data_IF_290518536625
#
_entry.id   IF_290518536625
#
_cell.length_a   1.000
_cell.length_b   1.000
_cell.length_c   1.000
_cell.angle_alpha   90.00
_cell.angle_beta   90.00
_cell.angle_gamma   90.00
#
_symmetry.space_group_name_H-M   'P 1'
#
loop_
_entity.id
_entity.type
_entity.pdbx_description
1 polymer ?
#
# COMPACT_ATOMS: atom_id res chain seq x y z
N UNK A 1 -52.62 29.71 -85.21
CA UNK A 1 -52.55 30.00 -83.64
C UNK A 1 -53.41 28.64 -83.48
N UNK A 2 -52.07 27.25 -82.81
CA UNK A 2 -52.41 27.42 -80.97
C UNK A 2 -53.98 26.73 -80.84
N UNK A 3 -54.49 25.58 -80.65
CA UNK A 3 -53.66 24.32 -79.70
C UNK A 3 -54.52 23.31 -79.66
N UNK A 4 -54.07 21.80 -79.92
CA UNK A 4 -53.54 20.73 -78.86
C UNK A 4 -54.66 20.40 -77.91
N UNK A 5 -55.99 19.14 -77.54
CA UNK A 5 -55.33 17.85 -78.02
C UNK A 5 -54.87 17.09 -76.97
N UNK A 6 -56.13 16.14 -76.52
CA UNK A 6 -55.39 14.83 -75.78
C UNK A 6 -56.26 13.88 -76.41
N UNK A 7 -55.84 12.37 -76.52
CA UNK A 7 -56.46 11.03 -76.43
C UNK A 7 -56.25 10.58 -75.02
N UNK A 8 -57.24 9.89 -74.58
CA UNK A 8 -56.63 9.23 -73.34
C UNK A 8 -56.77 7.26 -73.26
N UNK A 9 -55.11 7.36 -73.50
CA UNK A 9 -54.89 5.54 -73.33
C UNK A 9 -54.85 4.90 -71.99
N UNK A 10 -55.59 4.02 -71.46
CA UNK A 10 -55.57 3.54 -70.48
C UNK A 10 -54.89 2.28 -70.56
N UNK A 11 -52.97 2.55 -69.47
CA UNK A 11 -52.38 1.32 -69.65
C UNK A 11 -52.66 0.18 -68.14
N UNK A 12 -52.83 -0.67 -68.17
CA UNK A 12 -53.18 -1.80 -67.63
C UNK A 12 -52.01 -2.10 -66.72
N UNK A 13 -51.58 -1.37 -65.76
CA UNK A 13 -50.30 -2.44 -64.64
C UNK A 13 -50.85 -3.58 -64.31
N UNK A 14 -49.75 -4.56 -64.44
CA UNK A 14 -49.86 -6.04 -63.89
C UNK A 14 -48.69 -5.99 -62.61
N UNK A 15 -49.49 -5.97 -61.72
CA UNK A 15 -47.98 -6.28 -60.13
C UNK A 15 -47.91 -7.80 -60.18
N UNK A 16 -46.37 -7.45 -60.40
CA UNK A 16 -45.44 -8.89 -60.32
C UNK A 16 -44.99 -8.43 -58.62
N UNK A 17 -45.51 -9.32 -58.04
CA UNK A 17 -45.04 -9.66 -56.46
C UNK A 17 -44.36 -10.38 -56.08
N UNK A 18 -43.41 -9.74 -56.71
CA UNK A 18 -41.90 -11.15 -56.03
C UNK A 18 -42.00 -11.47 -54.51
N UNK A 19 -42.14 -12.67 -54.58
CA UNK A 19 -41.40 -13.22 -53.11
C UNK A 19 -39.64 -13.17 -52.88
N UNK A 20 -39.90 -12.56 -51.71
CA UNK A 20 -38.75 -12.09 -51.32
C UNK A 20 -38.15 -13.42 -50.25
N UNK A 21 -37.80 -14.52 -50.80
CA UNK A 21 -36.64 -15.31 -49.40
C UNK A 21 -36.12 -14.54 -48.87
N UNK A 22 -36.72 -14.41 -47.64
CA UNK A 22 -35.31 -13.53 -46.44
C UNK A 22 -34.78 -14.87 -46.14
N UNK A 23 -33.51 -14.52 -46.14
CA UNK A 23 -32.19 -16.05 -45.45
C UNK A 23 -32.39 -15.51 -44.25
N UNK A 24 -32.78 -16.64 -43.21
CA UNK A 24 -32.43 -16.60 -42.10
C UNK A 24 -30.85 -15.86 -41.42
N UNK A 25 -30.79 -14.50 -41.16
CA UNK A 25 -29.55 -14.07 -40.55
C UNK A 25 -29.48 -14.82 -39.22
N UNK A 26 -28.72 -15.80 -38.70
CA UNK A 26 -27.98 -16.65 -37.88
C UNK A 26 -27.31 -15.70 -37.26
N UNK A 27 -27.92 -15.38 -36.00
CA UNK A 27 -27.22 -14.40 -34.81
C UNK A 27 -26.03 -15.24 -35.20
N UNK A 28 -24.37 -14.64 -35.63
CA UNK A 28 -23.05 -15.16 -35.12
C UNK A 28 -22.82 -15.48 -33.95
N UNK A 29 -22.79 -16.51 -33.29
CA UNK A 29 -22.53 -16.81 -31.82
C UNK A 29 -21.19 -16.15 -31.59
N UNK A 30 -21.44 -15.31 -30.44
CA UNK A 30 -19.79 -14.51 -30.21
C UNK A 30 -19.30 -15.22 -28.77
N UNK A 31 -18.27 -15.49 -28.23
CA UNK A 31 -18.33 -15.70 -26.70
C UNK A 31 -17.29 -14.84 -26.46
N UNK A 32 -17.36 -14.88 -25.33
CA UNK A 32 -16.05 -13.83 -24.42
C UNK A 32 -15.07 -14.58 -23.72
N UNK A 33 -13.75 -14.25 -24.18
CA UNK A 33 -12.94 -14.43 -24.07
C UNK A 33 -11.78 -14.18 -23.36
N UNK A 34 -11.13 -14.12 -22.60
CA UNK A 34 -9.72 -13.37 -21.64
C UNK A 34 -8.42 -13.57 -22.22
N UNK A 35 -7.72 -12.84 -22.04
CA UNK A 35 -6.21 -12.66 -22.39
C UNK A 35 -4.98 -12.94 -21.15
N UNK A 36 -4.22 -14.23 -21.25
CA UNK A 36 -3.54 -15.21 -20.61
C UNK A 36 -1.83 -14.35 -20.38
N UNK A 37 -1.27 -13.68 -21.73
CA UNK A 37 -0.59 -13.08 -22.48
C UNK A 37 0.01 -11.48 -21.58
N UNK A 38 0.93 -10.70 -21.19
CA UNK A 38 1.24 -9.85 -21.10
C UNK A 38 0.75 -8.80 -21.91
N UNK A 39 1.11 -8.97 -23.02
CA UNK A 39 0.88 -8.60 -24.14
C UNK A 39 0.69 -9.27 -25.37
N UNK A 40 -0.67 -9.22 -26.31
CA UNK A 40 -1.10 -9.95 -27.37
C UNK A 40 -1.46 -9.10 -28.50
N UNK A 41 -0.39 -9.37 -29.44
CA UNK A 41 -1.24 -8.33 -30.45
C UNK A 41 -1.99 -9.21 -31.68
N UNK A 42 -2.97 -8.47 -32.15
CA UNK A 42 -4.40 -8.69 -32.39
C UNK A 42 -4.05 -7.74 -33.90
N UNK A 43 -3.62 -8.88 -34.92
CA UNK A 43 -3.35 -8.38 -36.33
C UNK A 43 -4.44 -9.11 -37.03
N UNK A 44 -4.25 -7.69 -38.56
CA UNK A 44 -4.74 -8.01 -39.65
C UNK A 44 -6.03 -9.20 -40.68
N UNK A 45 -4.87 -10.42 -39.77
CA UNK A 45 -5.13 -11.58 -40.67
C UNK A 45 -4.64 -13.19 -39.74
N UNK A 46 -4.89 -13.89 -39.70
CA UNK A 46 -4.36 -15.06 -39.08
C UNK A 46 -3.52 -16.01 -39.08
N UNK A 47 -2.00 -14.88 -38.62
CA UNK A 47 -0.97 -14.93 -38.83
C UNK A 47 -0.20 -13.94 -38.22
N UNK A 48 1.19 -14.82 -38.24
CA UNK A 48 2.22 -13.42 -37.73
C UNK A 48 3.04 -12.54 -38.38
N UNK A 49 2.68 -12.85 -40.03
CA UNK A 49 2.94 -12.32 -41.23
C UNK A 49 2.42 -10.78 -41.31
N UNK A 50 0.73 -10.79 -40.67
CA UNK A 50 -0.17 -9.71 -40.40
C UNK A 50 0.16 -8.33 -39.89
N UNK A 51 0.05 -7.36 -40.59
CA UNK A 51 0.24 -6.30 -39.60
C UNK A 51 -0.68 -6.24 -38.03
N UNK A 52 -0.16 -5.83 -37.61
CA UNK A 52 -0.55 -5.25 -36.09
C UNK A 52 -1.69 -4.01 -36.01
N UNK A 53 -2.87 -4.71 -35.61
CA UNK A 53 -4.09 -3.42 -35.88
C UNK A 53 -4.14 -3.11 -34.41
N UNK A 54 -3.58 -3.90 -33.55
CA UNK A 54 -3.38 -3.13 -31.75
C UNK A 54 -2.95 -4.72 -30.70
N UNK A 55 -2.21 -4.02 -29.85
CA UNK A 55 -1.83 -4.87 -28.42
C UNK A 55 -3.00 -4.92 -27.55
N UNK A 56 -3.39 -5.74 -26.54
CA UNK A 56 -4.35 -5.86 -25.87
C UNK A 56 -3.57 -6.84 -24.63
N UNK A 57 -3.87 -6.37 -23.31
CA UNK A 57 -3.22 -6.61 -22.35
C UNK A 57 -3.69 -8.05 -21.50
N UNK A 58 -2.76 -8.78 -20.71
CA UNK A 58 -3.28 -9.38 -20.13
C UNK A 58 -4.81 -9.20 -18.85
N UNK A 59 -5.65 -10.28 -18.78
CA UNK A 59 -6.59 -10.22 -18.12
C UNK A 59 -7.88 -9.55 -19.10
N UNK A 60 -7.54 -8.61 -19.87
CA UNK A 60 -8.44 -8.08 -20.99
C UNK A 60 -9.77 -8.60 -21.90
N UNK A 61 -10.97 -8.49 -21.90
CA UNK A 61 -12.39 -9.67 -22.02
C UNK A 61 -11.91 -8.96 -23.53
N UNK A 62 -11.97 -9.71 -24.59
CA UNK A 62 -12.31 -9.70 -26.17
C UNK A 62 -13.57 -10.66 -25.80
N UNK A 63 -14.56 -10.40 -27.20
CA UNK A 63 -15.20 -10.69 -28.22
C UNK A 63 -14.63 -11.73 -29.13
N UNK A 64 -14.88 -13.25 -28.98
CA UNK A 64 -14.76 -13.73 -30.11
C UNK A 64 -15.60 -14.15 -30.84
N UNK A 65 -15.78 -13.93 -32.46
CA UNK A 65 -16.77 -14.37 -33.66
C UNK A 65 -16.27 -15.29 -34.25
N UNK A 66 -15.29 -15.72 -34.29
CA UNK A 66 -14.58 -16.84 -35.16
C UNK A 66 -13.59 -17.68 -35.14
N UNK A 67 -13.32 -18.79 -35.09
CA UNK A 67 -11.59 -19.13 -35.09
C UNK A 67 -11.04 -19.92 -36.12
N UNK A 68 -10.20 -19.76 -36.64
CA UNK A 68 -9.54 -20.31 -38.27
C UNK A 68 -8.09 -20.90 -37.32
N UNK A 69 -8.05 -22.01 -37.43
CA UNK A 69 -6.98 -22.66 -37.26
C UNK A 69 -6.51 -22.33 -35.65
N UNK A 70 -5.26 -22.11 -35.00
CA UNK A 70 -4.77 -21.55 -34.28
C UNK A 70 -4.87 -19.80 -33.31
N UNK A 71 -5.73 -19.59 -34.41
CA UNK A 71 -6.32 -18.05 -34.47
C UNK A 71 -7.89 -17.53 -33.93
N UNK A 72 -8.02 -17.22 -33.45
CA UNK A 72 -9.53 -16.48 -33.30
C UNK A 72 -9.73 -14.66 -33.72
N UNK A 73 -10.55 -14.61 -34.06
CA UNK A 73 -10.85 -13.19 -34.59
C UNK A 73 -12.01 -12.75 -33.32
N UNK A 74 -11.03 -11.85 -32.77
CA UNK A 74 -11.33 -10.79 -31.54
C UNK A 74 -12.01 -9.39 -31.78
N UNK A 75 -12.47 -8.79 -31.00
CA UNK A 75 -13.46 -7.72 -31.40
C UNK A 75 -12.83 -6.80 -30.18
N UNK A 76 -12.45 -5.99 -29.53
CA UNK A 76 -11.93 -5.14 -28.78
C UNK A 76 -11.65 -3.41 -28.55
N UNK A 77 -12.86 -2.69 -27.76
CA UNK A 77 -12.58 -1.69 -28.30
C UNK A 77 -12.69 -1.00 -29.82
N UNK A 78 -13.46 -1.51 -29.84
CA UNK A 78 -14.67 -0.97 -31.63
C UNK A 78 -13.64 -1.47 -32.57
N UNK A 79 -12.30 -2.26 -32.41
CA UNK A 79 -11.41 -3.00 -33.12
C UNK A 79 -11.25 -4.17 -33.79
N UNK A 80 -11.78 -4.99 -34.68
CA UNK A 80 -11.46 -6.36 -34.98
C UNK A 80 -9.95 -6.73 -36.08
N UNK A 81 -9.76 -8.07 -35.31
CA UNK A 81 -9.07 -8.46 -35.94
C UNK A 81 -8.27 -9.87 -35.42
N UNK A 82 -6.87 -10.15 -35.33
CA UNK A 82 -7.22 -12.03 -35.46
C UNK A 82 -6.02 -12.01 -34.18
N UNK A 83 -6.19 -13.45 -33.20
CA UNK A 83 -4.70 -12.96 -32.19
C UNK A 83 -4.88 -14.56 -32.00
N UNK A 84 -4.09 -14.85 -31.35
CA UNK A 84 -3.64 -16.34 -31.19
C UNK A 84 -4.57 -16.70 -30.42
N UNK A 85 -5.14 -18.37 -30.21
CA UNK A 85 -5.94 -18.64 -29.31
C UNK A 85 -5.73 -19.32 -28.09
N UNK A 86 -3.91 -19.91 -28.58
CA UNK A 86 -3.29 -20.37 -27.02
C UNK A 86 -3.10 -19.14 -26.01
N UNK A 87 -3.39 -17.86 -26.30
CA UNK A 87 -3.21 -16.91 -25.31
C UNK A 87 -5.27 -16.36 -24.58
N UNK A 88 -5.96 -16.87 -25.23
CA UNK A 88 -7.13 -16.92 -24.85
C UNK A 88 -7.69 -17.94 -24.49
N UNK A 89 -8.34 -17.52 -23.25
CA UNK A 89 -9.34 -18.29 -22.31
C UNK A 89 -10.42 -18.05 -21.99
N UNK A 90 -11.60 -19.09 -21.79
CA UNK A 90 -12.54 -18.76 -21.45
C UNK A 90 -12.98 -18.32 -20.09
N UNK A 91 -11.88 -19.01 -18.85
CA UNK A 91 -12.03 -18.84 -17.61
C UNK A 91 -12.05 -17.13 -17.40
N UNK A 92 -12.90 -16.80 -16.78
CA UNK A 92 -12.32 -15.23 -16.32
C UNK A 92 -11.70 -15.25 -15.16
N UNK A 93 -11.03 -14.22 -15.53
CA UNK A 93 -9.69 -13.90 -14.27
C UNK A 93 -10.30 -13.96 -13.24
N UNK A 94 -9.55 -13.50 -12.04
CA UNK A 94 -10.10 -13.86 -10.61
C UNK A 94 -9.79 -11.91 -10.96
N UNK A 95 -10.79 -11.27 -10.11
CA UNK A 95 -10.80 -10.13 -9.72
C UNK A 95 -9.12 -9.18 -9.15
N UNK A 96 -8.82 -9.14 -9.25
CA UNK A 96 -7.21 -8.54 -8.42
C UNK A 96 -7.71 -8.22 -7.07
N UNK A 97 -7.37 -8.97 -5.81
CA UNK A 97 -8.00 -9.05 -4.82
C UNK A 97 -7.33 -7.46 -4.18
N UNK A 98 -8.40 -7.00 -4.08
CA UNK A 98 -7.70 -5.63 -2.95
C UNK A 98 -6.47 -5.54 -2.19
N UNK A 99 -5.59 -4.71 -2.59
CA UNK A 99 -4.26 -4.99 -1.57
C UNK A 99 -5.28 -5.30 -0.17
N UNK A 100 -4.68 -6.49 0.55
CA UNK A 100 -5.16 -6.93 1.85
C UNK A 100 -4.61 -6.02 2.92
N UNK A 101 -6.10 -5.19 3.28
CA UNK A 101 -5.66 -4.12 4.46
C UNK A 101 -4.91 -5.17 5.86
N UNK A 102 -4.02 -4.99 5.82
CA UNK A 102 -3.14 -5.68 6.87
C UNK A 102 -3.43 -5.51 8.04
N UNK A 103 -4.40 -4.59 8.72
CA UNK A 103 -4.78 -4.24 10.18
C UNK A 103 -5.79 -5.14 10.01
N UNK A 104 -6.39 -5.73 9.22
CA UNK A 104 -7.46 -6.44 9.06
C UNK A 104 -7.46 -8.15 9.52
N UNK A 105 -6.17 -8.62 9.27
CA UNK A 105 -5.63 -10.06 9.95
C UNK A 105 -4.92 -10.04 11.28
N UNK A 106 -5.61 -8.84 12.21
CA UNK A 106 -4.42 -8.50 12.96
C UNK A 106 -5.03 -8.84 14.40
N UNK A 107 -4.76 -9.61 15.59
CA UNK A 107 -5.45 -10.39 16.29
C UNK A 107 -5.24 -9.79 17.81
N UNK A 108 -4.14 -9.20 18.11
CA UNK A 108 -3.88 -8.57 19.22
C UNK A 108 -4.00 -7.28 19.32
N UNK A 109 -4.48 -6.68 18.13
CA UNK A 109 -4.99 -4.95 18.25
C UNK A 109 -5.91 -4.67 19.08
N UNK A 110 -6.61 -5.87 19.44
CA UNK A 110 -8.46 -5.69 20.66
C UNK A 110 -8.79 -4.40 20.26
N UNK A 111 -9.05 -3.20 21.67
CA UNK A 111 -9.44 -1.83 21.22
C UNK A 111 -9.10 -1.11 20.86
N UNK A 112 -7.53 -1.07 20.54
CA UNK A 112 -7.40 0.09 19.82
C UNK A 112 -7.92 0.14 18.70
N UNK A 113 -7.54 1.81 18.68
CA UNK A 113 -8.40 2.35 17.57
C UNK A 113 -7.25 3.09 16.40
N UNK A 114 -6.14 3.39 17.02
CA UNK A 114 -5.10 3.28 16.23
C UNK A 114 -3.97 2.95 15.80
N UNK A 115 -3.48 2.14 14.65
CA UNK A 115 -2.61 1.66 14.54
C UNK A 115 -1.46 1.96 13.64
N UNK A 116 -0.19 1.78 14.31
CA UNK A 116 1.17 2.23 13.05
C UNK A 116 1.84 0.82 12.75
N UNK A 117 1.77 0.15 11.58
CA UNK A 117 2.19 -0.75 11.09
C UNK A 117 4.10 -0.53 10.52
N UNK A 118 5.15 -0.75 10.95
CA UNK A 118 6.45 -0.62 10.63
C UNK A 118 6.69 -2.31 9.99
N UNK A 119 7.16 -2.34 8.89
CA UNK A 119 6.82 -3.63 7.99
C UNK A 119 8.38 -3.73 7.59
N UNK A 120 9.15 -4.69 7.64
CA UNK A 120 10.19 -4.88 6.97
C UNK A 120 10.23 -6.17 5.77
N UNK A 121 11.04 -6.42 4.74
CA UNK A 121 11.54 -7.70 3.86
C UNK A 121 12.21 -8.14 4.59
N UNK A 122 11.83 -9.36 5.48
CA UNK A 122 12.45 -9.92 6.49
C UNK A 122 13.78 -9.24 7.64
N UNK A 123 14.24 -9.74 8.19
CA UNK A 123 15.07 -9.57 9.78
C UNK A 123 16.38 -8.38 9.82
N UNK A 124 17.01 -8.87 8.23
CA UNK A 124 18.16 -7.79 7.93
C UNK A 124 18.42 -6.61 7.20
N UNK A 125 17.14 -5.65 7.02
CA UNK A 125 17.27 -4.81 6.43
C UNK A 125 16.81 -3.93 7.10
N UNK A 126 17.11 -2.09 7.11
CA UNK A 126 17.00 -1.11 7.04
C UNK A 126 15.58 -0.40 6.48
N UNK A 127 15.51 -0.98 5.94
CA UNK A 127 14.41 -0.28 4.80
C UNK A 127 13.26 -0.84 5.34
N UNK A 128 12.38 0.41 5.75
CA UNK A 128 10.95 -0.31 6.55
C UNK A 128 9.52 0.32 5.82
N UNK A 129 8.43 -0.53 5.34
CA UNK A 129 7.13 0.77 4.84
C UNK A 129 6.53 0.50 6.22
N UNK A 130 5.78 2.20 6.36
CA UNK A 130 5.12 2.58 7.68
C UNK A 130 3.28 2.46 6.92
N UNK A 131 2.97 1.88 7.60
CA UNK A 131 1.49 2.78 7.41
C UNK A 131 0.70 2.26 8.72
N UNK A 132 -0.07 3.43 8.48
CA UNK A 132 -1.45 3.94 9.63
C UNK A 132 -2.83 3.51 9.57
N UNK A 133 -3.07 3.29 10.27
CA UNK A 133 -4.63 2.60 10.11
C UNK A 133 -5.34 2.98 11.15
N UNK A 134 -6.73 3.79 11.15
CA UNK A 134 -7.94 4.41 12.51
C UNK A 134 -9.17 3.27 11.94
N UNK A 135 -9.96 2.97 13.19
CA UNK A 135 -11.03 2.27 13.23
C UNK A 135 -11.65 3.08 12.76
N UNK A 136 -12.75 2.78 12.25
CA UNK A 136 -14.02 3.79 11.94
C UNK A 136 -15.06 3.07 13.15
N UNK A 137 -16.08 3.77 12.78
CA UNK A 137 -17.46 3.70 13.63
C UNK A 137 -17.82 2.30 13.96
N UNK A 138 -17.68 1.96 12.64
CA UNK A 138 -18.34 0.10 12.44
C UNK A 138 -16.95 -0.89 13.11
N UNK A 139 -16.08 0.28 13.84
CA UNK A 139 -15.00 -1.34 13.94
C UNK A 139 -13.98 -1.65 13.22
N UNK A 140 -14.11 -1.36 11.77
CA UNK A 140 -13.09 -1.91 10.39
C UNK A 140 -11.83 -1.15 10.37
N UNK A 141 -10.33 -1.12 10.07
CA UNK A 141 -9.57 -0.78 10.08
C UNK A 141 -9.90 -0.11 8.85
N UNK A 142 -9.42 1.10 8.48
CA UNK A 142 -9.56 2.47 7.50
C UNK A 142 -7.70 2.85 7.54
N UNK A 143 -7.23 2.60 5.77
CA UNK A 143 -6.02 3.11 5.56
C UNK A 143 -5.71 4.76 5.69
N UNK A 144 -5.07 5.17 6.85
CA UNK A 144 -4.54 6.78 7.10
C UNK A 144 -3.48 7.33 5.79
N UNK A 145 -2.12 6.38 6.31
CA UNK A 145 -1.14 6.91 5.27
C UNK A 145 -0.11 5.71 5.17
N UNK A 146 0.38 5.59 4.07
CA UNK A 146 1.67 4.55 3.76
C UNK A 146 2.50 5.30 3.42
N UNK A 147 3.73 5.37 3.79
CA UNK A 147 5.55 5.88 3.18
C UNK A 147 5.94 4.87 3.85
N UNK A 148 7.13 4.93 2.95
CA UNK A 148 8.73 4.60 3.34
C UNK A 148 9.51 5.26 4.75
N UNK A 149 10.50 4.26 5.27
CA UNK A 149 11.63 4.67 6.66
C UNK A 149 12.01 3.63 6.70
N UNK A 150 13.04 3.80 7.71
CA UNK A 150 13.75 2.99 8.11
C UNK A 150 13.99 3.07 9.42
N UNK A 151 14.94 1.76 9.85
CA UNK A 151 14.85 0.85 11.35
C UNK A 151 16.35 0.93 11.44
N UNK A 152 16.49 0.08 12.45
CA UNK A 152 17.89 -0.15 13.20
C UNK A 152 18.65 -0.82 11.74
N UNK A 153 20.31 -0.57 11.94
CA UNK A 153 21.43 -0.48 10.75
C UNK A 153 21.31 -2.33 10.66
N UNK A 154 21.13 -2.91 11.16
CA UNK A 154 20.79 -4.51 10.94
C UNK A 154 19.59 -5.08 11.06
N UNK A 155 18.39 -4.10 10.79
CA UNK A 155 17.21 -4.55 11.07
C UNK A 155 16.53 -4.90 12.17
N UNK A 156 15.42 -5.76 12.18
CA UNK A 156 15.01 -5.93 13.25
C UNK A 156 15.60 -7.19 14.49
N UNK A 157 15.23 -7.22 15.91
CA UNK A 157 15.56 -7.90 16.79
C UNK A 157 14.41 -8.38 17.61
N UNK A 158 14.47 -9.87 18.23
CA UNK A 158 13.30 -10.26 18.86
C UNK A 158 13.95 -9.66 20.40
N UNK A 159 12.99 -9.89 21.20
CA UNK A 159 13.13 -9.26 22.84
C UNK A 159 14.53 -10.32 23.60
N UNK A 160 14.37 -11.54 23.12
CA UNK A 160 15.75 -12.41 23.54
C UNK A 160 16.83 -11.71 22.74
N UNK A 161 17.03 -11.40 21.54
CA UNK A 161 18.51 -10.38 21.31
C UNK A 161 18.70 -9.43 21.22
N UNK A 162 17.81 -8.82 21.91
CA UNK A 162 17.55 -6.80 21.99
C UNK A 162 18.85 -6.74 23.32
N UNK A 163 19.78 -6.00 23.09
CA UNK A 163 20.75 -5.51 23.71
C UNK A 163 21.39 -4.18 23.10
N UNK A 164 21.59 -3.58 24.47
CA UNK A 164 22.26 -1.61 24.19
C UNK A 164 23.70 -2.11 23.37
N UNK A 165 23.55 -0.84 22.50
CA UNK A 165 24.35 -0.50 20.98
C UNK A 165 24.24 -2.02 19.99
N UNK A 166 23.30 -2.86 19.88
CA UNK A 166 22.96 -3.73 18.94
C UNK A 166 22.47 -3.53 17.72
N UNK A 167 22.11 -1.78 17.71
CA UNK A 167 22.10 -1.19 16.14
C UNK A 167 20.51 -2.06 15.52
N UNK A 168 19.41 -2.80 16.39
CA UNK A 168 18.78 -3.46 15.79
C UNK A 168 17.25 -2.92 16.13
N UNK A 169 16.13 -2.56 15.93
CA UNK A 169 14.53 -2.39 16.53
C UNK A 169 13.99 -3.63 16.68
N UNK A 170 13.57 -3.03 17.92
CA UNK A 170 12.84 -4.60 18.33
C UNK A 170 11.54 -4.77 17.54
N UNK A 171 11.27 -5.84 17.65
CA UNK A 171 9.89 -6.52 16.71
C UNK A 171 8.95 -7.06 18.20
N UNK A 172 7.57 -6.51 17.67
CA UNK A 172 6.70 -6.43 19.06
C UNK A 172 5.32 -5.33 18.58
N UNK A 173 5.12 -5.24 19.53
CA UNK A 173 3.57 -4.34 19.62
C UNK A 173 3.93 -3.48 21.09
N UNK A 174 3.84 -1.94 20.59
CA UNK A 174 3.54 -1.10 21.95
C UNK A 174 3.23 -0.40 22.00
N UNK A 175 2.84 0.42 22.88
CA UNK A 175 2.03 1.77 23.28
C UNK A 175 2.85 3.02 23.16
N UNK A 176 2.10 3.91 22.56
CA UNK A 176 3.29 4.85 21.92
C UNK A 176 3.43 6.13 23.31
N UNK A 177 4.11 6.41 23.54
CA UNK A 177 4.54 6.81 24.87
C UNK A 177 4.17 8.72 24.23
N UNK A 178 4.90 9.33 25.26
CA UNK A 178 5.11 10.85 25.14
C UNK A 178 5.83 11.31 24.19
N UNK A 179 4.79 12.08 23.32
CA UNK A 179 5.76 12.67 21.64
C UNK A 179 6.69 14.23 22.15
N UNK A 180 7.32 14.42 21.31
CA UNK A 180 8.61 15.24 21.90
C UNK A 180 8.94 15.88 20.35
N UNK A 181 9.64 17.09 20.77
CA UNK A 181 10.18 18.07 19.63
C UNK A 181 11.28 18.99 20.31
N UNK A 182 12.33 19.53 19.29
CA UNK A 182 12.84 20.86 19.65
C UNK A 182 11.96 21.99 19.67
N UNK A 183 10.86 21.98 18.93
CA UNK A 183 9.69 23.14 18.87
C UNK A 183 8.90 22.98 19.57
N UNK A 184 7.53 23.32 19.60
CA UNK A 184 6.85 23.71 19.80
C UNK A 184 5.71 22.52 19.35
N UNK A 185 4.50 22.09 20.26
CA UNK A 185 3.45 20.84 19.80
C UNK A 185 2.93 20.81 18.29
N UNK A 186 3.80 20.50 17.92
CA UNK A 186 2.88 20.09 16.01
C UNK A 186 1.75 20.24 15.67
N UNK A 187 0.91 19.71 16.83
CA UNK A 187 -0.98 19.58 16.26
C UNK A 187 -0.85 18.35 17.14
N UNK A 188 -0.39 17.38 18.11
CA UNK A 188 -0.46 16.26 18.37
C UNK A 188 -1.44 16.17 19.87
N UNK A 189 -2.21 15.54 19.94
CA UNK A 189 -3.23 15.23 21.26
C UNK A 189 -2.61 14.82 22.06
N UNK A 190 -1.36 13.79 21.77
CA UNK A 190 -0.61 12.81 22.68
C UNK A 190 0.17 14.10 23.85
N UNK A 191 0.28 13.14 24.54
CA UNK A 191 1.38 14.39 26.00
C UNK A 191 2.61 14.79 25.10
N UNK A 192 2.88 15.86 25.36
CA UNK A 192 4.36 16.57 24.37
C UNK A 192 4.79 17.47 24.91
N UNK A 193 6.18 16.99 25.12
CA UNK A 193 7.17 17.54 25.84
C UNK A 193 8.20 17.95 25.32
N UNK A 194 8.46 19.24 24.99
CA UNK A 194 9.18 20.95 24.40
C UNK A 194 10.99 20.21 24.57
N UNK A 195 11.92 19.44 23.83
CA UNK A 195 12.90 19.41 24.52
C UNK A 195 14.00 20.57 24.53
N UNK A 196 14.89 20.57 25.56
CA UNK A 196 15.46 21.78 26.09
C UNK A 196 17.25 21.20 25.70
N UNK A 197 18.07 22.22 25.29
CA UNK A 197 19.76 21.84 25.61
C UNK A 197 20.10 20.62 26.63
N UNK A 198 19.38 20.99 27.99
CA UNK A 198 19.47 20.03 29.02
C UNK A 198 18.68 18.28 29.23
N UNK A 199 17.94 18.37 28.04
CA UNK A 199 17.53 16.78 27.89
C UNK A 199 18.06 16.06 27.73
N UNK A 200 18.22 14.80 27.89
CA UNK A 200 19.08 13.78 27.64
C UNK A 200 18.09 12.32 28.13
N UNK A 201 18.61 11.22 26.93
CA UNK A 201 17.97 10.11 27.70
C UNK A 201 19.28 8.75 28.23
N UNK A 202 18.64 8.93 28.95
CA UNK A 202 19.70 7.57 29.88
C UNK A 202 19.87 6.49 29.45
N UNK A 203 20.95 6.05 28.70
CA UNK A 203 21.31 4.42 28.35
C UNK A 203 22.22 3.70 28.74
N UNK A 204 22.87 4.02 29.77
CA UNK A 204 23.58 3.69 30.92
C UNK A 204 23.25 2.55 31.68
N UNK A 205 23.16 1.31 31.26
CA UNK A 205 22.17 -0.14 31.60
C UNK A 205 22.58 -0.37 33.11
N UNK A 206 23.88 0.17 33.58
CA UNK A 206 24.25 0.62 35.24
C UNK A 206 23.93 1.39 36.04
N UNK A 207 23.14 2.17 35.36
CA UNK A 207 22.43 3.57 36.13
C UNK A 207 21.16 3.40 36.51
N UNK A 208 20.54 3.79 37.98
CA UNK A 208 19.65 3.57 38.04
C UNK A 208 18.25 4.53 37.38
N UNK A 209 18.56 5.58 36.63
CA UNK A 209 18.39 6.21 36.11
C UNK A 209 18.04 5.46 34.75
N UNK A 210 18.53 4.31 34.10
CA UNK A 210 18.70 3.85 33.21
C UNK A 210 17.05 3.21 32.03
N UNK A 211 17.37 3.80 30.78
CA UNK A 211 15.70 4.08 30.17
C UNK A 211 15.01 4.95 30.36
N UNK A 212 15.44 6.13 30.64
CA UNK A 212 14.48 7.58 31.19
C UNK A 212 15.13 8.66 30.51
N UNK A 213 14.31 9.53 30.25
CA UNK A 213 14.60 10.87 30.05
C UNK A 213 14.81 11.58 31.22
N UNK A 214 15.79 11.90 31.57
CA UNK A 214 16.47 13.46 32.49
C UNK A 214 16.96 14.45 31.84
N UNK A 215 16.90 15.58 33.30
CA UNK A 215 18.13 16.44 33.44
C UNK A 215 19.60 16.12 33.38
N UNK A 216 20.07 16.62 32.64
CA UNK A 216 21.66 16.54 32.56
C UNK A 216 22.44 17.10 33.46
N UNK A 217 22.05 18.46 33.59
CA UNK A 217 22.58 19.11 35.21
C UNK A 217 22.23 18.86 36.20
N UNK A 218 21.15 18.12 36.69
CA UNK A 218 20.70 17.53 37.38
C UNK A 218 21.02 16.41 37.75
N UNK A 219 21.02 15.34 37.01
CA UNK A 219 21.61 14.09 37.14
C UNK A 219 23.03 14.00 36.93
N UNK A 220 24.05 14.58 36.37
CA UNK A 220 25.30 14.47 36.32
C UNK A 220 26.10 13.61 37.62
N UNK A 221 26.92 12.59 36.55
CA UNK A 221 27.06 11.83 37.92
C UNK A 221 26.43 10.82 38.22
N UNK A 222 25.42 10.81 37.63
CA UNK A 222 24.69 9.24 38.25
C UNK A 222 24.52 8.05 37.09
N UNK A 223 25.42 8.33 35.50
CA UNK A 223 25.44 7.71 34.57
C UNK A 223 26.45 7.96 33.79
N UNK A 224 27.25 6.81 32.82
CA UNK A 224 28.40 7.07 32.72
C UNK A 224 28.40 7.19 30.84
N UNK A 225 26.50 7.20 30.54
CA UNK A 225 26.07 7.54 29.16
C UNK A 225 24.81 8.23 29.44
N UNK A 226 24.76 8.71 28.14
CA UNK A 226 23.78 9.50 27.64
C UNK A 226 23.37 9.64 26.57
N UNK A 227 22.66 8.92 25.63
CA UNK A 227 21.70 10.25 24.47
C UNK A 227 21.12 11.75 24.92
N UNK A 228 21.81 12.06 23.83
CA UNK A 228 21.27 14.07 23.81
C UNK A 228 20.03 14.01 22.72
N UNK A 229 18.90 14.53 23.93
CA UNK A 229 17.70 14.94 23.23
C UNK A 229 17.49 16.03 22.31
N UNK A 230 18.69 16.97 22.08
CA UNK A 230 18.31 17.95 21.56
C UNK A 230 19.34 17.82 20.49
N UNK A 231 18.71 17.04 19.15
CA UNK A 231 19.63 16.92 17.97
C UNK A 231 18.58 17.11 16.92
N UNK A 232 19.34 17.32 15.62
CA UNK A 232 18.48 17.66 14.92
C UNK A 232 17.09 16.55 14.29
N UNK A 233 17.72 14.97 13.96
CA UNK A 233 16.62 13.97 14.33
C UNK A 233 15.41 13.84 15.20
N UNK A 234 15.19 14.55 16.20
CA UNK A 234 14.71 14.35 17.15
C UNK A 234 13.73 16.34 17.06
N UNK A 235 13.84 16.54 16.12
CA UNK A 235 13.36 18.08 15.90
C UNK A 235 11.13 17.26 16.31
N UNK A 236 11.50 16.50 15.36
CA UNK A 236 9.85 15.59 16.54
C UNK A 236 10.11 14.68 16.42
N UNK A 237 9.07 13.76 16.95
CA UNK A 237 8.91 12.16 17.56
C UNK A 237 8.31 11.92 18.49
N UNK A 238 8.30 10.49 18.63
CA UNK A 238 7.13 10.08 19.97
C UNK A 238 8.00 8.65 20.41
N UNK A 239 8.05 8.60 21.65
CA UNK A 239 8.66 6.97 22.25
C UNK A 239 7.93 6.46 22.11
N UNK A 240 8.64 5.40 21.52
CA UNK A 240 7.95 3.69 21.54
C UNK A 240 8.18 3.36 22.76
N UNK A 241 7.27 2.67 23.31
CA UNK A 241 7.24 2.39 24.96
C UNK A 241 7.76 0.70 24.70
N UNK A 242 9.32 0.15 24.35
CA UNK A 242 9.95 -0.41 24.58
C UNK A 242 10.87 -0.03 26.16
N UNK A 243 11.27 -1.36 26.58
CA UNK A 243 11.59 -1.64 27.80
C UNK A 243 11.37 -0.97 29.16
N UNK A 244 9.71 -0.66 29.16
CA UNK A 244 9.69 0.14 30.18
C UNK A 244 9.79 0.02 31.46
N UNK A 245 10.03 -1.35 32.02
CA UNK A 245 10.40 -1.91 33.13
C UNK A 245 11.72 -1.69 33.43
N UNK A 246 12.83 -1.32 32.17
CA UNK A 246 14.43 -0.70 32.70
C UNK A 246 14.94 -2.03 32.85
N UNK A 247 14.67 -3.11 31.95
CA UNK A 247 15.32 -4.41 32.48
C UNK A 247 16.77 -3.51 31.87
N UNK A 248 17.87 -3.85 32.42
CA UNK A 248 19.35 -3.52 32.18
C UNK A 248 19.28 -4.28 31.31
N UNK A 249 20.72 -3.71 30.06
CA UNK A 249 21.29 -4.41 29.44
C UNK A 249 20.51 -4.82 27.88
N UNK A 250 18.56 -4.38 28.04
CA UNK A 250 17.73 -4.45 27.00
C UNK A 250 17.41 -3.65 26.15
N UNK A 251 18.29 -2.59 25.84
CA UNK A 251 18.03 -1.89 24.97
C UNK A 251 17.40 -0.13 25.25
N UNK A 252 17.52 0.86 25.05
CA UNK A 252 16.87 2.02 25.70
C UNK A 252 16.71 2.93 24.40
N UNK A 253 16.10 4.36 24.76
CA UNK A 253 16.10 5.18 23.58
C UNK A 253 15.28 4.61 22.13
N UNK A 254 14.32 3.62 22.32
CA UNK A 254 13.74 3.45 21.10
C UNK A 254 12.45 4.54 20.70
N UNK A 255 12.68 5.09 19.84
CA UNK A 255 11.47 6.46 19.70
C UNK A 255 11.44 5.68 18.13
N UNK A 256 10.44 6.80 17.18
CA UNK A 256 9.84 7.45 15.97
C UNK A 256 10.46 8.57 15.85
N UNK A 257 10.82 8.67 14.80
CA UNK A 257 11.89 10.73 14.86
C UNK A 257 12.06 10.79 13.23
N UNK A 258 13.05 11.33 12.59
CA UNK A 258 12.76 12.48 11.70
C UNK A 258 14.09 11.91 11.18
N UNK A 259 14.35 11.26 10.38
CA UNK A 259 15.34 10.52 9.21
C UNK A 259 15.27 10.22 7.96
N UNK A 260 16.52 9.67 7.04
CA UNK A 260 16.43 9.51 5.75
C UNK A 260 17.05 8.30 5.12
N UNK A 261 17.40 7.63 6.98
CA UNK A 261 18.84 6.77 6.49
C UNK A 261 18.81 5.86 7.71
N UNK A 262 19.32 4.55 8.00
CA UNK A 262 18.85 3.86 9.14
C UNK A 262 19.31 4.47 10.29
N UNK A 263 18.67 3.75 11.24
CA UNK A 263 18.45 4.46 12.85
C UNK A 263 19.82 3.03 13.29
N UNK A 264 20.09 3.59 14.54
CA UNK A 264 20.61 2.82 16.09
C UNK A 264 19.95 1.57 16.38
N UNK A 265 18.12 1.67 16.20
CA UNK A 265 17.24 0.89 17.08
C UNK A 265 15.63 1.69 16.84
N UNK A 266 15.40 3.19 16.75
CA UNK A 266 14.62 3.88 16.55
C UNK A 266 13.46 3.43 14.69
N UNK A 267 12.71 3.66 14.59
CA UNK A 267 12.25 4.02 13.51
C UNK A 267 11.74 5.30 13.08
N UNK A 268 12.40 5.70 11.96
CA UNK A 268 12.60 6.83 11.14
C UNK A 268 12.11 6.91 10.14
N UNK A 269 11.27 8.60 9.51
CA UNK A 269 10.72 8.90 8.10
C UNK A 269 11.09 10.44 7.81
N UNK A 270 10.30 10.64 6.75
CA UNK A 270 10.67 12.32 6.45
C UNK A 270 9.65 13.07 7.70
N UNK A 271 10.35 14.25 7.70
CA UNK A 271 9.64 15.73 8.43
C UNK A 271 8.18 15.14 8.22
N UNK A 272 7.91 15.33 7.16
CA UNK A 272 6.42 15.35 6.67
C UNK A 272 5.81 14.90 7.79
N UNK A 273 6.16 13.49 7.20
CA UNK A 273 5.43 12.23 7.52
C UNK A 273 5.23 12.09 9.18
N UNK A 274 6.09 12.35 9.96
CA UNK A 274 6.49 12.34 11.19
C UNK A 274 5.38 13.29 11.86
N UNK A 275 5.36 14.63 11.39
CA UNK A 275 4.47 15.78 11.74
C UNK A 275 3.17 15.02 11.53
N UNK A 276 2.74 14.79 10.40
CA UNK A 276 1.40 14.24 10.10
C UNK A 276 0.99 12.94 11.26
N UNK A 277 2.01 12.03 11.16
CA UNK A 277 1.96 10.93 11.95
C UNK A 277 1.41 11.59 13.24
N UNK A 278 2.03 12.37 13.88
CA UNK A 278 1.88 13.24 15.25
C UNK A 278 0.49 14.03 14.98
N UNK A 279 0.16 14.76 14.25
CA UNK A 279 -1.21 15.19 14.20
C UNK A 279 -2.54 14.32 13.82
N UNK A 280 -2.13 13.17 13.79
CA UNK A 280 -2.84 12.07 13.35
C UNK A 280 -3.70 11.63 15.18
N UNK A 281 -2.21 10.80 15.66
CA UNK A 281 -2.08 10.46 16.89
C UNK A 281 -2.52 11.16 18.06
N UNK A 282 -4.26 10.88 18.78
CA UNK A 282 -4.64 10.49 19.63
C UNK A 282 -5.06 9.61 20.83
N UNK A 283 -4.51 9.90 22.06
CA UNK A 283 -4.05 9.22 22.99
C UNK A 283 -5.74 8.29 23.26
N UNK A 284 -6.69 8.98 23.16
CA UNK A 284 -8.37 8.53 23.67
C UNK A 284 -8.48 7.41 22.40
N UNK A 285 -7.88 7.25 21.89
CA UNK A 285 -7.91 6.53 20.47
C UNK A 285 -6.90 4.89 20.76
N UNK A 286 -5.83 4.92 21.97
CA UNK A 286 -5.47 4.00 22.38
C UNK A 286 -4.65 3.27 20.87
N UNK A 287 -3.54 4.51 20.71
CA UNK A 287 -2.99 4.21 19.52
C UNK A 287 -1.62 3.41 20.08
N UNK A 288 -1.08 2.30 19.24
CA UNK A 288 -0.42 1.18 18.86
C UNK A 288 0.20 1.34 17.95
N UNK A 289 1.88 0.92 18.41
CA UNK A 289 2.62 0.86 16.67
C UNK A 289 2.96 -0.89 16.81
N UNK A 290 3.09 -1.77 16.00
CA UNK A 290 3.14 -3.04 15.54
C UNK A 290 4.79 -2.76 14.90
N UNK A 291 6.04 -3.47 15.10
CA UNK A 291 7.22 -3.27 14.55
C UNK A 291 7.80 -4.69 13.66
N UNK A 292 7.70 -5.44 13.14
CA UNK A 292 8.15 -7.05 12.19
C UNK A 292 8.29 -6.42 10.98
N UNK A 293 8.89 -7.85 10.69
CA UNK A 293 9.08 -8.30 9.20
C UNK A 293 7.81 -8.64 8.44
N UNK A 294 7.16 -8.42 7.31
CA UNK A 294 6.18 -8.81 6.88
C UNK A 294 5.70 -9.81 6.98
N UNK A 295 6.36 -11.02 6.78
CA UNK A 295 6.31 -12.76 7.30
C UNK A 295 5.60 -13.20 8.55
N UNK A 296 5.99 -12.31 9.31
CA UNK A 296 5.83 -12.44 11.03
C UNK A 296 4.25 -11.45 11.30
N UNK A 297 4.07 -11.15 10.54
CA UNK A 297 2.59 -10.05 10.81
C UNK A 297 1.19 -11.05 11.24
N UNK A 298 1.46 -11.78 11.08
CA UNK A 298 0.56 -13.14 11.35
C UNK A 298 0.35 -13.57 13.08
N UNK A 299 1.62 -13.33 13.52
CA UNK A 299 2.26 -13.50 15.04
C UNK A 299 1.21 -12.10 15.75
N UNK A 300 0.61 -11.07 15.52
CA UNK A 300 -0.20 -10.05 15.94
C UNK A 300 -1.77 -10.13 15.72
#
# INVERSE_FOLDING_TARGET
>A
MFKKGFAIFVAMFVLFTGFHVVKPVHAATSVTKYVTANALNVRTGPGTTYKVVTTIKKNLAVTVSQTKGSWDRVTVGGKTGWASNQYLTTKKPAAPTPPKNLAEGLKTVGSNKQLILVTSNGYNTSNAEIRTFERNIQGKWVPVLTTTGHIGKYGFASAANMHEGGKKSPIGKYSIGTAFGRYGNPGTKMPYRKITIDDVWVDDPTSKLYNTWQSRSKTRGQWKSAENMNISAYTYGFVINYNTQRTPYKGSAIFFHIGSGYTLGCTSTSQKNVVNILKWLNPKKNPVIIQTPIQELNKY
#
